data_IF_823374799883
#
_entry.id   IF_823374799883
#
_cell.length_a   1.000
_cell.length_b   1.000
_cell.length_c   1.000
_cell.angle_alpha   90.00
_cell.angle_beta   90.00
_cell.angle_gamma   90.00
#
_symmetry.space_group_name_H-M   'P 1'
#
loop_
_entity.id
_entity.type
_entity.pdbx_description
1 polymer ?
#
# COMPACT_ATOMS: atom_id res chain seq x y z
N UNK A 1 -19.30 19.16 12.71
CA UNK A 1 -18.71 18.30 12.96
C UNK A 1 -19.22 16.91 12.30
N UNK A 2 -17.91 16.03 12.13
CA UNK A 2 -18.61 14.29 11.49
C UNK A 2 -19.43 13.87 12.44
N UNK A 3 -20.78 14.46 12.66
CA UNK A 3 -21.68 13.11 13.28
C UNK A 3 -21.40 11.78 12.96
N UNK A 4 -21.64 11.84 11.89
CA UNK A 4 -21.99 9.92 10.86
C UNK A 4 -20.89 9.09 10.48
N UNK A 5 -19.59 9.66 11.04
CA UNK A 5 -18.04 9.35 10.63
C UNK A 5 -17.52 9.06 11.70
N UNK A 6 -16.60 7.45 11.84
CA UNK A 6 -16.53 6.93 12.84
C UNK A 6 -14.50 7.95 13.24
N UNK A 7 -15.05 8.17 14.70
CA UNK A 7 -13.83 8.83 14.66
C UNK A 7 -12.41 7.89 14.75
N UNK A 8 -11.66 7.62 13.82
CA UNK A 8 -10.84 6.75 13.81
C UNK A 8 -9.20 7.97 13.96
N UNK A 9 -9.41 8.78 13.09
CA UNK A 9 -8.61 10.12 13.36
C UNK A 9 -8.96 10.98 13.87
N UNK A 10 -8.04 12.25 14.08
CA UNK A 10 -7.80 13.11 14.97
C UNK A 10 -8.09 14.33 13.86
N UNK A 11 -8.80 14.51 13.32
CA UNK A 11 -9.22 15.26 12.07
C UNK A 11 -9.21 17.05 12.61
N UNK A 12 -8.41 17.50 11.46
CA UNK A 12 -8.03 19.49 12.05
C UNK A 12 -9.47 19.64 11.12
N UNK A 13 -9.58 21.24 11.95
CA UNK A 13 -11.14 21.93 11.81
C UNK A 13 -11.11 22.29 9.62
N UNK A 14 -10.37 22.59 9.32
CA UNK A 14 -10.27 22.67 8.43
C UNK A 14 -10.66 21.92 6.90
N UNK A 15 -11.77 22.77 6.00
CA UNK A 15 -12.29 21.78 5.43
C UNK A 15 -11.88 22.34 3.96
N UNK A 16 -11.03 22.15 3.37
CA UNK A 16 -10.45 22.36 1.48
C UNK A 16 -11.33 21.65 0.98
N UNK A 17 -11.83 22.35 -0.29
CA UNK A 17 -12.96 22.76 -0.98
C UNK A 17 -11.92 22.53 -2.44
N UNK A 18 -10.99 22.95 -2.58
CA UNK A 18 -10.30 23.18 -4.14
C UNK A 18 -9.07 22.73 -3.98
N UNK A 19 -7.99 22.57 -5.10
CA UNK A 19 -7.30 22.67 -5.29
C UNK A 19 -6.64 22.97 -6.59
N UNK A 20 -4.93 23.73 -6.79
CA UNK A 20 -4.36 23.49 -8.23
C UNK A 20 -2.58 23.28 -7.49
N UNK A 21 -2.01 22.66 -8.10
CA UNK A 21 -0.80 22.25 -8.43
C UNK A 21 -0.42 21.60 -6.72
N UNK A 22 0.47 22.69 -5.81
CA UNK A 22 0.68 22.31 -4.80
C UNK A 22 0.02 23.08 -3.50
N UNK A 23 -0.99 23.92 -3.86
CA UNK A 23 -2.04 25.14 -3.08
C UNK A 23 -3.12 24.50 -3.04
N UNK A 24 -3.70 24.38 -1.98
CA UNK A 24 -5.42 24.16 -1.35
C UNK A 24 -5.42 25.18 -1.23
N UNK A 25 -7.16 25.01 -1.03
CA UNK A 25 -8.05 26.35 -0.57
C UNK A 25 -9.55 25.73 0.12
N UNK A 26 -9.33 26.37 1.37
CA UNK A 26 -10.58 26.47 2.15
C UNK A 26 -11.68 26.89 2.37
N UNK A 27 -12.77 26.27 3.05
CA UNK A 27 -13.77 26.79 2.82
C UNK A 27 -14.21 28.64 2.91
N UNK A 28 -13.31 29.10 3.81
CA UNK A 28 -13.15 30.68 3.94
C UNK A 28 -12.06 31.05 3.17
N UNK A 29 -11.76 30.28 1.89
CA UNK A 29 -10.54 30.94 0.90
C UNK A 29 -9.75 31.15 1.01
N UNK A 30 -8.85 30.41 1.97
CA UNK A 30 -7.18 30.99 2.51
C UNK A 30 -6.65 30.16 2.04
N UNK A 31 -5.53 29.99 1.52
CA UNK A 31 -4.65 29.63 0.64
C UNK A 31 -3.68 29.14 1.40
N UNK A 32 -3.53 27.53 1.24
CA UNK A 32 -3.09 26.26 2.25
C UNK A 32 -1.50 25.86 1.19
N UNK A 33 -0.25 26.07 1.56
CA UNK A 33 0.85 25.14 0.49
C UNK A 33 0.57 23.51 1.32
N UNK A 34 0.58 22.83 0.02
CA UNK A 34 0.07 21.45 0.80
C UNK A 34 1.50 20.20 0.14
N UNK A 35 2.13 19.96 0.90
CA UNK A 35 3.22 19.36 1.68
C UNK A 35 2.99 17.45 1.95
N UNK A 36 1.68 17.61 2.10
CA UNK A 36 0.95 16.10 2.69
C UNK A 36 1.16 15.26 1.41
N UNK A 37 0.16 16.01 0.56
CA UNK A 37 0.31 15.23 -0.86
C UNK A 37 -1.14 14.67 -1.14
N UNK A 38 -2.10 14.48 0.06
CA UNK A 38 -2.54 13.47 0.62
C UNK A 38 -1.94 11.80 0.76
N UNK A 39 -0.85 12.01 1.62
CA UNK A 39 0.17 11.16 1.96
C UNK A 39 1.03 10.60 0.83
N UNK A 40 1.15 11.28 -0.04
CA UNK A 40 1.98 11.38 -1.31
C UNK A 40 1.34 10.33 -2.25
N UNK A 41 -0.15 10.62 -2.21
CA UNK A 41 -1.05 10.49 -3.23
C UNK A 41 -0.92 11.08 -4.45
N UNK A 42 -1.16 12.63 -4.02
CA UNK A 42 -1.17 13.42 -5.34
C UNK A 42 0.15 14.07 -6.05
N UNK A 43 0.79 12.74 -6.57
CA UNK A 43 2.06 13.04 -6.91
C UNK A 43 2.07 14.06 -8.27
N UNK A 44 0.94 14.47 -9.06
CA UNK A 44 1.26 15.43 -9.95
C UNK A 44 0.04 16.58 -9.50
N UNK A 45 0.01 17.06 -8.60
CA UNK A 45 -0.75 17.56 -7.93
C UNK A 45 -2.52 17.72 -7.93
N UNK A 46 -2.44 18.46 -7.19
CA UNK A 46 -4.22 18.70 -7.54
C UNK A 46 -4.73 19.19 -8.75
N UNK A 47 -6.02 19.04 -9.71
CA UNK A 47 -6.21 19.66 -10.51
C UNK A 47 -5.75 19.57 -12.07
N UNK A 48 -5.05 18.55 -11.57
CA UNK A 48 -3.66 18.08 -13.14
C UNK A 48 -4.58 18.01 -14.61
N UNK A 49 -4.53 19.32 -15.70
CA UNK A 49 -5.24 19.23 -16.22
C UNK A 49 -5.56 17.97 -17.79
N UNK A 50 -4.55 17.38 -17.82
CA UNK A 50 -4.41 15.96 -18.46
C UNK A 50 -5.10 14.96 -17.85
N UNK A 51 -4.61 15.04 -15.94
CA UNK A 51 -5.29 14.12 -15.49
C UNK A 51 -7.46 14.44 -15.53
N UNK A 52 -7.66 15.45 -15.57
CA UNK A 52 -8.90 15.80 -15.45
C UNK A 52 -9.60 15.65 -16.27
N UNK A 53 -9.13 15.77 -17.83
CA UNK A 53 -9.42 15.59 -19.06
C UNK A 53 -9.58 13.90 -19.54
N UNK A 54 -8.28 13.31 -18.88
CA UNK A 54 -8.28 11.99 -19.35
C UNK A 54 -9.81 11.14 -18.46
N UNK A 55 -9.87 11.69 -17.21
CA UNK A 55 -11.13 11.22 -16.19
C UNK A 55 -12.36 11.97 -17.04
N UNK A 56 -12.43 12.99 -17.37
CA UNK A 56 -13.59 13.40 -17.68
C UNK A 56 -14.62 12.79 -19.01
N UNK A 57 -12.87 12.32 -20.00
CA UNK A 57 -13.34 11.70 -21.30
C UNK A 57 -13.84 10.13 -21.04
N UNK A 58 -12.97 9.83 -20.19
CA UNK A 58 -13.17 7.89 -19.55
C UNK A 58 -14.39 7.42 -18.97
N UNK A 59 -14.93 8.67 -17.81
CA UNK A 59 -16.20 8.58 -17.38
C UNK A 59 -16.89 8.67 -18.51
N UNK A 60 -17.14 9.22 -19.50
CA UNK A 60 -18.54 9.23 -20.32
C UNK A 60 -18.44 8.11 -21.28
N UNK A 61 -17.47 7.34 -21.33
CA UNK A 61 -17.57 6.05 -22.11
C UNK A 61 -17.42 4.91 -21.08
N UNK A 62 -16.50 4.46 -20.31
CA UNK A 62 -16.43 2.42 -19.55
C UNK A 62 -16.06 3.04 -17.90
N UNK A 63 -16.73 2.68 -17.03
CA UNK A 63 -15.81 3.05 -15.88
C UNK A 63 -15.71 1.57 -15.57
N UNK A 64 -16.65 0.42 -15.54
CA UNK A 64 -16.40 -0.96 -15.16
C UNK A 64 -16.94 -2.29 -16.29
N UNK A 65 -16.58 -2.94 -16.11
CA UNK A 65 -16.89 -3.93 -16.93
C UNK A 65 -16.57 -5.46 -16.32
N UNK A 66 -16.19 -5.97 -14.51
CA UNK A 66 -15.83 -7.14 -14.34
C UNK A 66 -14.16 -7.58 -14.95
N UNK A 67 -13.45 -8.51 -14.30
CA UNK A 67 -12.24 -8.93 -14.68
C UNK A 67 -13.04 -10.26 -15.70
N UNK A 68 -14.01 -10.36 -15.71
CA UNK A 68 -14.58 -11.63 -16.60
C UNK A 68 -14.17 -11.40 -18.24
N UNK A 69 -14.38 -9.69 -18.38
CA UNK A 69 -14.08 -8.91 -19.50
C UNK A 69 -12.68 -8.29 -20.03
N UNK A 70 -12.45 -7.96 -21.15
CA UNK A 70 -11.16 -7.43 -21.62
C UNK A 70 -11.46 -5.78 -21.33
N UNK A 71 -10.40 -4.84 -20.40
CA UNK A 71 -10.83 -3.57 -20.73
C UNK A 71 -9.37 -3.33 -21.79
N UNK A 72 -9.41 -2.20 -22.52
CA UNK A 72 -8.66 -2.17 -23.13
C UNK A 72 -7.22 -1.08 -22.28
N UNK A 73 -7.35 -0.47 -21.31
CA UNK A 73 -5.96 0.07 -20.52
C UNK A 73 -5.42 -1.59 -19.86
N UNK A 74 -5.95 -2.17 -19.45
CA UNK A 74 -5.51 -3.36 -18.62
C UNK A 74 -4.11 -3.58 -19.08
N UNK A 75 -3.83 -4.40 -20.73
CA UNK A 75 -2.78 -4.91 -21.27
C UNK A 75 -1.47 -3.82 -21.36
N UNK A 76 -1.76 -2.32 -21.78
CA UNK A 76 -0.85 -1.63 -21.86
C UNK A 76 -0.38 -1.14 -20.46
N UNK A 77 -1.27 -0.83 -19.60
CA UNK A 77 -0.60 -0.63 -17.98
C UNK A 77 0.33 -1.87 -17.63
N UNK A 78 -0.15 -3.23 -18.20
CA UNK A 78 0.24 -3.76 -16.80
C UNK A 78 1.97 -4.32 -17.69
N UNK A 79 1.43 -4.27 -18.91
CA UNK A 79 2.96 -3.94 -20.06
C UNK A 79 4.06 -2.95 -19.71
N UNK A 80 3.83 -1.72 -19.36
CA UNK A 80 4.00 -0.90 -18.82
C UNK A 80 4.68 -1.19 -17.17
N UNK A 81 4.29 -1.46 -16.10
CA UNK A 81 4.11 -2.19 -14.65
C UNK A 81 5.42 -3.15 -14.99
N UNK A 82 5.18 -4.22 -15.69
CA UNK A 82 6.14 -5.18 -16.14
C UNK A 82 7.19 -4.89 -16.23
N UNK A 83 7.31 -3.92 -17.05
CA UNK A 83 9.08 -3.63 -17.55
C UNK A 83 9.39 -2.34 -16.27
N UNK A 84 8.70 -1.92 -16.12
CA UNK A 84 9.49 -1.30 -14.78
C UNK A 84 9.94 -1.53 -13.90
N UNK A 85 8.89 -2.64 -13.22
CA UNK A 85 9.25 -3.23 -12.09
C UNK A 85 10.35 -4.64 -12.32
N UNK A 86 10.30 -4.88 -13.61
CA UNK A 86 11.50 -6.50 -13.60
C UNK A 86 10.19 -7.50 -13.50
N UNK A 87 9.41 -7.53 -13.18
CA UNK A 87 8.15 -9.09 -13.18
C UNK A 87 7.42 -9.40 -14.37
N UNK A 88 6.97 -10.15 -15.13
CA UNK A 88 6.51 -10.93 -15.86
C UNK A 88 5.18 -10.57 -15.69
N UNK A 89 4.40 -10.11 -14.49
CA UNK A 89 2.96 -9.78 -14.72
C UNK A 89 2.33 -9.15 -13.41
N UNK A 90 1.72 -8.61 -13.62
CA UNK A 90 0.59 -7.34 -13.16
C UNK A 90 -0.54 -8.12 -12.09
N UNK A 91 -1.17 -7.99 -11.31
CA UNK A 91 -2.37 -8.17 -10.67
C UNK A 91 -2.68 -6.94 -9.77
N UNK A 92 -4.03 -6.27 -10.43
CA UNK A 92 -4.42 -5.10 -10.22
C UNK A 92 -5.25 -5.46 -9.03
N UNK A 93 -5.11 -4.17 -7.87
CA UNK A 93 -5.90 -3.99 -6.58
C UNK A 93 -6.48 -2.74 -6.70
N UNK A 94 -7.57 -2.51 -5.68
CA UNK A 94 -8.25 -1.44 -5.36
C UNK A 94 -7.46 -0.84 -3.86
N UNK A 95 -6.41 -1.48 -3.51
CA UNK A 95 -5.80 0.04 -2.70
C UNK A 95 -4.13 -1.99 -2.13
N UNK A 96 -3.12 -0.58 -1.46
CA UNK A 96 -1.88 -1.02 -1.28
C UNK A 96 -2.11 -2.47 -0.23
N UNK A 97 -2.61 -2.27 0.90
CA UNK A 97 -3.93 -3.48 1.50
C UNK A 97 -3.84 -4.73 0.58
N UNK A 98 -4.71 -4.06 0.02
CA UNK A 98 -5.03 -5.33 -0.70
C UNK A 98 -3.88 -6.08 -1.55
N UNK A 99 -3.19 -5.31 -1.93
CA UNK A 99 -2.12 -5.47 -2.76
C UNK A 99 -1.32 -6.61 -1.53
N UNK A 100 -1.01 -6.19 -0.54
CA UNK A 100 -0.13 -6.76 0.38
C UNK A 100 -0.89 -8.33 0.63
N UNK A 101 -2.33 -8.25 0.95
CA UNK A 101 -3.22 -9.41 0.96
C UNK A 101 -3.16 -10.79 -0.18
N UNK A 102 -2.81 -9.72 -1.41
CA UNK A 102 -2.44 -10.87 -2.38
C UNK A 102 -1.48 -11.09 -2.65
N UNK A 103 0.19 -10.46 -2.10
CA UNK A 103 1.40 -10.97 -1.86
C UNK A 103 1.39 -12.08 -0.95
N UNK A 104 0.61 -11.87 0.28
CA UNK A 104 0.66 -13.11 1.33
C UNK A 104 0.26 -14.25 1.00
N UNK A 105 -1.10 -14.12 0.01
CA UNK A 105 -1.86 -15.49 -0.44
C UNK A 105 -0.69 -15.78 -1.42
N UNK A 106 -0.10 -15.16 -2.06
CA UNK A 106 0.90 -15.59 -3.35
C UNK A 106 2.04 -16.38 -2.76
N UNK A 107 2.30 -16.10 -1.97
CA UNK A 107 3.96 -16.39 -1.21
C UNK A 107 3.28 -17.77 -0.34
N UNK A 108 2.13 -17.92 0.21
CA UNK A 108 2.11 -19.50 0.82
C UNK A 108 1.61 -19.89 -0.68
N UNK A 109 0.65 -19.71 -1.34
CA UNK A 109 0.58 -20.65 -2.68
C UNK A 109 1.57 -21.02 -3.34
N UNK A 110 2.81 -20.25 -3.44
CA UNK A 110 4.33 -20.68 -3.89
C UNK A 110 4.74 -21.79 -3.48
N UNK A 111 4.98 -21.74 -2.27
CA UNK A 111 5.55 -23.12 -1.19
C UNK A 111 4.68 -23.72 -1.55
N UNK A 112 3.42 -24.18 -0.82
CA UNK A 112 2.84 -25.22 -1.60
C UNK A 112 2.49 -26.07 -3.28
N UNK A 113 3.07 -24.63 -3.67
CA UNK A 113 3.30 -25.75 -5.12
C UNK A 113 4.32 -26.03 -5.51
N UNK A 114 5.72 -25.71 -4.72
CA UNK A 114 7.34 -25.70 -4.47
C UNK A 114 7.10 -27.60 -3.49
N UNK A 115 6.53 -27.84 -2.96
CA UNK A 115 6.04 -28.78 -2.12
C UNK A 115 6.19 -28.81 -0.61
N UNK A 116 6.72 -27.35 -0.38
CA UNK A 116 6.53 -27.21 1.41
C UNK A 116 5.69 -26.42 1.52
N UNK A 117 4.50 -26.88 1.85
CA UNK A 117 2.62 -26.31 2.75
C UNK A 117 3.14 -26.07 3.79
N UNK A 118 4.27 -26.26 4.88
CA UNK A 118 4.35 -26.11 6.13
C UNK A 118 5.04 -24.59 5.85
N UNK A 119 5.39 -24.23 5.35
CA UNK A 119 6.03 -22.84 5.07
C UNK A 119 5.17 -21.79 4.74
N UNK A 120 4.58 -21.33 5.90
CA UNK A 120 3.31 -20.49 6.38
C UNK A 120 3.31 -18.92 6.57
N UNK A 121 4.87 -19.04 7.39
CA UNK A 121 5.19 -17.85 8.40
C UNK A 121 5.60 -16.82 7.28
N UNK A 122 6.00 -15.31 8.12
CA UNK A 122 6.42 -14.22 7.39
C UNK A 122 7.78 -13.66 8.22
N UNK A 123 8.28 -13.10 7.84
CA UNK A 123 9.42 -12.39 7.98
C UNK A 123 9.03 -10.71 7.77
N UNK A 124 9.01 -9.86 8.42
CA UNK A 124 8.75 -8.27 8.15
C UNK A 124 9.53 -7.57 9.02
N UNK A 125 10.42 -6.31 8.23
CA UNK A 125 10.70 -5.64 9.38
C UNK A 125 10.19 -4.69 10.36
N UNK A 126 11.25 -4.25 11.30
CA UNK A 126 10.54 -3.23 12.27
C UNK A 126 10.20 -1.77 11.42
N UNK A 127 9.24 -1.36 12.51
CA UNK A 127 9.40 0.41 10.97
C UNK A 127 8.44 0.12 9.53
N UNK A 128 8.29 -1.27 9.44
CA UNK A 128 7.35 -1.56 8.11
C UNK A 128 5.76 -1.48 8.24
N UNK A 129 5.34 -0.39 7.40
CA UNK A 129 3.79 -0.43 6.99
C UNK A 129 3.96 -0.99 5.86
N UNK A 130 2.63 -1.96 5.99
CA UNK A 130 2.07 -2.79 4.89
C UNK A 130 0.47 -2.59 4.48
N UNK A 131 -0.11 -1.87 5.60
CA UNK A 131 -1.74 -2.00 5.20
C UNK A 131 -2.49 -2.11 6.97
N UNK A 132 -3.76 -1.84 6.73
CA UNK A 132 -4.60 -2.19 8.15
C UNK A 132 -6.08 -3.38 7.64
N UNK A 133 -6.10 -4.19 6.30
CA UNK A 133 -6.56 -5.15 6.53
C UNK A 133 -5.82 -6.47 7.58
N UNK A 134 -6.60 -7.28 8.02
CA UNK A 134 -6.10 -8.23 8.93
C UNK A 134 -4.69 -8.86 8.78
N UNK A 135 -4.70 -9.37 7.39
CA UNK A 135 -3.48 -9.59 7.02
C UNK A 135 -2.26 -8.68 6.35
N UNK A 136 -2.38 -7.78 5.98
CA UNK A 136 -1.44 -6.39 5.67
C UNK A 136 -1.13 -6.05 7.23
N UNK A 137 -2.05 -5.76 8.33
CA UNK A 137 -1.93 -5.82 9.76
C UNK A 137 -0.89 -6.49 10.54
N UNK A 138 -1.14 -7.59 10.14
CA UNK A 138 -0.14 -9.04 10.87
C UNK A 138 1.16 -8.62 10.76
N UNK A 139 1.47 -8.13 9.52
CA UNK A 139 2.96 -7.76 8.85
C UNK A 139 3.21 -6.59 8.71
N UNK A 140 2.69 -5.14 9.40
CA UNK A 140 3.10 -3.79 10.11
C UNK A 140 3.42 -4.25 11.28
N UNK A 141 4.77 -3.54 11.44
CA UNK A 141 5.63 -3.42 12.75
C UNK A 141 4.97 -2.93 13.59
N UNK A 142 3.86 -2.09 13.53
CA UNK A 142 3.45 -0.87 15.09
C UNK A 142 2.77 -1.58 15.77
N UNK A 143 2.95 -1.80 17.27
CA UNK A 143 2.18 -2.55 17.85
C UNK A 143 0.98 -1.90 18.17
N UNK A 144 1.23 -0.23 18.26
CA UNK A 144 0.12 0.23 18.82
C UNK A 144 -1.10 0.19 17.63
N UNK A 145 -1.06 -0.23 16.34
CA UNK A 145 -1.78 -0.65 15.34
C UNK A 145 -2.28 -1.97 14.96
N UNK A 146 -1.15 -3.22 15.92
CA UNK A 146 -1.80 -4.66 15.82
C UNK A 146 -2.54 -4.56 16.98
N UNK A 147 -2.10 -4.52 18.19
CA UNK A 147 -2.34 -5.14 19.62
C UNK A 147 -4.19 -5.29 19.85
N UNK A 148 -4.65 -3.69 19.51
CA UNK A 148 -5.83 -4.12 19.70
C UNK A 148 -6.67 -4.64 18.81
N UNK A 149 -6.00 -5.11 17.97
CA UNK A 149 -6.79 -6.51 16.84
C UNK A 149 -6.27 -8.04 16.91
N UNK A 150 -5.21 -8.20 18.07
CA UNK A 150 -5.52 -9.21 18.13
C UNK A 150 -6.05 -10.49 18.66
N UNK A 151 -6.16 -11.90 18.20
CA UNK A 151 -5.23 -12.25 17.42
C UNK A 151 -5.11 -11.99 15.76
N UNK A 152 -3.81 -11.65 15.39
CA UNK A 152 -3.34 -11.58 13.98
C UNK A 152 -3.17 -12.78 13.27
N UNK A 153 -2.83 -13.02 12.33
CA UNK A 153 -2.23 -13.98 11.02
C UNK A 153 -1.20 -14.43 11.95
N UNK A 154 -0.85 -15.68 11.82
CA UNK A 154 0.58 -16.10 12.99
C UNK A 154 1.52 -16.17 12.38
N UNK A 155 2.45 -16.79 13.00
CA UNK A 155 3.25 -16.90 12.05
C UNK A 155 4.66 -15.55 12.00
N UNK A 156 3.95 -14.83 11.73
CA UNK A 156 4.96 -13.32 11.86
C UNK A 156 6.01 -12.82 12.67
N UNK A 157 7.51 -13.05 12.46
CA UNK A 157 8.41 -12.76 12.71
C UNK A 157 8.82 -11.30 12.65
N UNK A 158 8.78 -10.73 13.42
CA UNK A 158 9.71 -8.77 13.31
C UNK A 158 10.98 -9.46 13.38
N UNK A 159 12.31 -8.05 12.26
CA UNK A 159 13.42 -8.18 12.55
C UNK A 159 13.70 -6.73 13.07
N UNK A 160 14.46 -6.62 13.72
CA UNK A 160 15.16 -4.92 13.63
C UNK A 160 16.23 -4.79 12.64
N UNK A 161 15.92 -2.97 12.15
CA UNK A 161 16.15 -2.74 10.84
C UNK A 161 17.89 -2.89 10.75
N UNK A 162 18.40 -3.18 9.94
CA UNK A 162 20.04 -3.59 9.91
C UNK A 162 20.22 -4.82 10.75
N UNK A 163 19.64 -5.11 11.31
CA UNK A 163 20.22 -6.91 12.00
C UNK A 163 20.04 -7.91 10.83
N UNK A 164 21.05 -7.83 9.71
CA UNK A 164 21.46 -9.03 9.35
C UNK A 164 21.62 -10.44 10.04
N UNK A 165 21.91 -10.88 11.14
CA UNK A 165 22.51 -11.67 12.10
C UNK A 165 20.94 -12.13 12.54
N UNK A 166 20.02 -11.50 12.66
CA UNK A 166 18.75 -11.93 13.27
C UNK A 166 17.92 -12.03 11.81
N UNK A 167 17.83 -11.32 10.97
CA UNK A 167 17.20 -11.72 9.79
C UNK A 167 17.62 -12.67 8.87
N UNK A 168 19.46 -13.15 8.95
CA UNK A 168 19.43 -14.62 9.06
C UNK A 168 18.64 -15.87 9.70
N UNK A 169 18.73 -15.84 11.05
CA UNK A 169 17.98 -16.58 11.80
C UNK A 169 16.78 -16.43 11.83
N UNK A 170 16.00 -15.65 11.21
CA UNK A 170 14.83 -15.36 11.02
C UNK A 170 14.42 -16.39 9.73
N UNK A 171 15.22 -16.18 8.68
CA UNK A 171 14.85 -16.76 7.70
C UNK A 171 15.33 -18.21 7.60
N UNK A 172 15.98 -18.84 8.28
CA UNK A 172 16.52 -20.25 9.01
C UNK A 172 15.18 -20.91 8.94
N UNK A 173 13.93 -20.36 9.87
CA UNK A 173 13.04 -20.70 9.96
C UNK A 173 11.91 -21.25 8.97
N UNK A 174 12.64 -20.82 7.72
CA UNK A 174 11.87 -20.86 6.28
C UNK A 174 10.26 -20.44 6.08
N UNK A 175 10.54 -19.31 6.62
CA UNK A 175 9.08 -18.47 6.39
C UNK A 175 8.73 -18.71 4.96
N UNK A 176 7.26 -18.64 4.33
CA UNK A 176 6.60 -18.45 3.30
C UNK A 176 7.81 -17.11 2.51
N UNK A 177 7.56 -16.30 3.01
CA UNK A 177 8.43 -14.91 2.52
C UNK A 177 8.81 -13.82 3.33
N UNK A 178 9.66 -13.24 3.21
CA UNK A 178 10.09 -12.28 3.74
C UNK A 178 9.40 -10.85 2.90
N UNK A 179 8.97 -9.93 3.53
CA UNK A 179 8.30 -8.36 3.28
C UNK A 179 8.88 -7.38 4.16
N UNK A 180 9.02 -6.29 2.98
CA UNK A 180 10.30 -5.46 2.89
C UNK A 180 9.75 -4.40 2.05
N UNK A 181 10.10 -3.00 2.65
CA UNK A 181 10.18 -1.98 1.97
C UNK A 181 10.99 -1.30 1.77
N UNK A 182 11.69 -1.18 0.36
CA UNK A 182 13.24 -0.61 0.45
C UNK A 182 13.58 0.64 0.75
N UNK A 183 12.30 1.64 0.70
CA UNK A 183 12.46 2.86 1.68
C UNK A 183 11.21 2.85 2.53
N UNK A 184 11.34 2.96 3.77
CA UNK A 184 9.98 3.36 4.74
C UNK A 184 9.90 4.23 4.90
N UNK A 185 8.40 4.39 4.64
CA UNK A 185 7.97 6.02 4.10
C UNK A 185 7.65 6.48 5.49
N UNK A 186 6.38 5.35 6.46
CA UNK A 186 5.58 5.85 7.28
C UNK A 186 6.57 5.90 8.76
N UNK A 187 7.46 4.34 8.49
CA UNK A 187 8.26 4.57 9.95
C UNK A 187 9.50 5.74 9.97
N UNK A 188 9.49 6.85 9.37
CA UNK A 188 10.42 7.84 9.20
C UNK A 188 11.51 8.29 7.52
N UNK A 189 11.32 7.58 7.07
CA UNK A 189 11.50 7.72 5.79
C UNK A 189 13.28 7.00 5.69
N UNK A 190 13.14 5.80 5.65
CA UNK A 190 14.61 5.35 6.17
C UNK A 190 14.69 4.31 5.13
N UNK A 191 16.08 4.56 4.14
CA UNK A 191 16.38 3.74 3.34
C UNK A 191 17.24 3.05 3.80
N UNK A 192 17.29 1.92 3.15
CA UNK A 192 17.95 0.13 3.03
C UNK A 192 19.43 -0.01 2.73
N UNK A 193 19.76 1.31 1.63
CA UNK A 193 20.52 0.98 1.00
C UNK A 193 20.38 -0.25 0.04
N UNK A 194 21.16 0.43 -1.39
CA UNK A 194 21.26 -0.83 -2.65
C UNK A 194 21.97 -1.70 -2.28
#
# INVERSE_FOLDING_TARGET
MDEHVIRTYVRRPEVFVSGEGCVLRDAEGREWLDFLGGIAVSALGHGHPGLVEALQDQAGKLLHVSNLYRHPFTEDVASRMARLSGMEAVFFTNSGAEATECALKLARKAQRMRGNPERTGFVALEGGFHGRTMGALSVTSGAKYRDPFAPLVPGVTFVGRGDLEALAQALRTEPAALIIEPIQGEGGIFDHGA
#
